data_IF_305355542806
#
_entry.id   IF_305355542806
#
_cell.length_a   1.000
_cell.length_b   1.000
_cell.length_c   1.000
_cell.angle_alpha   90.00
_cell.angle_beta   90.00
_cell.angle_gamma   90.00
#
_symmetry.space_group_name_H-M   'P 1'
#
loop_
_entity.id
_entity.type
_entity.pdbx_description
1 polymer ?
#
# COMPACT_ATOMS: atom_id res chain seq x y z
N UNK A 1 16.62 47.95 -26.84
CA UNK A 1 17.19 47.10 -26.13
C UNK A 1 15.69 46.12 -25.89
N UNK A 2 16.07 44.96 -25.96
CA UNK A 2 14.65 43.75 -25.56
C UNK A 2 15.26 42.81 -24.38
N UNK A 3 14.40 43.11 -23.53
CA UNK A 3 14.25 42.56 -22.03
C UNK A 3 14.31 40.91 -22.17
N UNK A 4 14.91 40.01 -21.76
CA UNK A 4 15.56 39.10 -21.89
C UNK A 4 14.36 38.46 -20.68
N UNK A 5 12.95 38.53 -21.08
CA UNK A 5 12.09 37.33 -20.38
C UNK A 5 12.73 36.19 -20.43
N UNK A 6 13.21 35.53 -19.38
CA UNK A 6 13.42 34.01 -18.74
C UNK A 6 12.26 33.49 -18.96
N UNK A 7 11.86 32.95 -19.90
CA UNK A 7 11.26 31.52 -19.67
C UNK A 7 11.60 30.88 -18.48
N UNK A 8 11.06 31.10 -17.39
CA UNK A 8 10.88 29.86 -16.55
C UNK A 8 9.65 29.20 -16.45
N UNK A 9 10.64 27.90 -17.35
CA UNK A 9 9.31 26.78 -17.23
C UNK A 9 9.48 26.06 -16.14
N UNK A 10 7.89 27.37 -15.32
CA UNK A 10 7.65 26.06 -14.29
C UNK A 10 7.07 24.75 -14.39
N UNK A 11 8.11 24.10 -14.28
CA UNK A 11 7.74 22.72 -14.04
C UNK A 11 6.58 22.52 -13.30
N UNK A 12 5.45 21.68 -13.48
CA UNK A 12 4.72 21.30 -12.81
C UNK A 12 4.85 20.85 -11.41
N UNK A 13 4.11 21.82 -10.14
CA UNK A 13 4.97 21.00 -8.47
C UNK A 13 4.21 19.63 -9.13
N UNK A 14 5.34 18.26 -7.98
CA UNK A 14 5.05 17.31 -8.71
C UNK A 14 3.20 16.64 -8.84
N UNK A 15 3.34 15.69 -9.18
CA UNK A 15 2.76 14.41 -9.68
C UNK A 15 1.72 14.29 -8.17
N UNK A 16 0.69 14.14 -8.08
CA UNK A 16 -0.29 14.11 -6.62
C UNK A 16 0.51 12.37 -5.99
N UNK A 17 0.53 12.10 -5.07
CA UNK A 17 0.33 10.69 -4.53
C UNK A 17 -0.22 9.96 -4.39
N UNK A 18 -0.40 9.09 -5.08
CA UNK A 18 -1.14 7.77 -4.93
C UNK A 18 -1.83 6.89 -3.77
N UNK A 19 -2.64 7.35 -3.04
CA UNK A 19 -2.85 6.35 -1.98
C UNK A 19 -3.12 4.68 -2.20
N UNK A 20 -3.14 4.80 -3.40
CA UNK A 20 -3.72 3.51 -3.22
C UNK A 20 -2.56 2.41 -4.33
N UNK A 21 -1.63 3.24 -4.85
CA UNK A 21 -0.27 2.29 -5.39
C UNK A 21 1.03 3.29 -4.18
N UNK A 22 1.55 3.75 -4.14
CA UNK A 22 2.76 4.80 -3.43
C UNK A 22 2.48 4.66 -2.14
N UNK A 23 1.44 5.18 -1.00
CA UNK A 23 1.52 5.11 0.02
C UNK A 23 1.68 3.81 0.61
N UNK A 24 0.82 2.71 0.24
CA UNK A 24 1.24 1.58 0.83
C UNK A 24 2.52 0.53 0.30
N UNK A 25 3.00 1.44 -0.87
CA UNK A 25 4.16 0.59 -1.01
C UNK A 25 5.26 1.35 -0.13
N UNK A 26 5.15 2.77 -0.26
CA UNK A 26 6.50 3.36 1.02
C UNK A 26 6.45 2.42 2.16
N UNK A 27 4.89 2.18 2.76
CA UNK A 27 4.49 2.05 4.01
C UNK A 27 5.59 0.20 3.82
N UNK A 28 5.25 -0.67 3.20
CA UNK A 28 5.94 -1.71 2.79
C UNK A 28 7.42 -1.93 2.99
N UNK A 29 8.24 -0.34 1.62
CA UNK A 29 9.40 -0.57 2.53
C UNK A 29 9.99 -0.05 3.18
N UNK A 30 9.45 0.46 4.62
CA UNK A 30 9.88 0.88 5.57
C UNK A 30 9.88 -0.04 6.61
N UNK A 31 9.00 -1.20 6.87
CA UNK A 31 9.10 -2.48 7.18
C UNK A 31 10.22 -3.57 6.56
N UNK A 32 10.59 -3.53 5.52
CA UNK A 32 11.50 -4.14 4.89
C UNK A 32 12.78 -3.57 5.20
N UNK A 33 13.14 -2.22 6.06
CA UNK A 33 13.90 -1.61 6.21
C UNK A 33 14.84 -0.74 5.06
N UNK A 34 14.51 -0.60 4.17
CA UNK A 34 14.64 -0.48 2.67
C UNK A 34 15.25 1.28 3.30
N UNK A 35 16.43 1.79 2.47
CA UNK A 35 17.14 3.41 3.00
C UNK A 35 16.16 4.34 2.80
N UNK A 36 15.81 5.16 3.82
CA UNK A 36 15.21 6.42 3.31
C UNK A 36 15.51 6.74 1.88
N UNK A 37 16.98 7.03 1.78
CA UNK A 37 17.74 8.03 0.72
C UNK A 37 17.60 7.10 -0.66
N UNK A 38 17.34 5.60 -0.85
CA UNK A 38 17.04 5.30 -1.85
C UNK A 38 15.76 4.81 -2.02
N UNK A 39 14.45 5.33 -1.54
CA UNK A 39 12.96 5.22 -1.91
C UNK A 39 12.22 6.02 -3.03
N UNK A 40 13.13 6.96 -3.45
CA UNK A 40 12.81 7.91 -4.65
C UNK A 40 13.22 7.39 -5.72
N UNK A 41 14.14 7.04 -5.99
CA UNK A 41 14.72 5.99 -7.03
C UNK A 41 13.77 4.45 -7.30
N UNK A 42 13.01 4.67 -6.55
CA UNK A 42 12.34 2.88 -6.29
C UNK A 42 10.76 3.55 -6.22
N UNK A 43 10.13 4.58 -5.89
CA UNK A 43 8.83 4.40 -6.06
C UNK A 43 8.10 3.99 -7.73
N UNK A 44 6.81 3.36 -7.30
CA UNK A 44 5.99 2.61 -8.65
C UNK A 44 5.56 4.39 -8.88
N UNK A 45 5.12 4.11 -10.81
CA UNK A 45 4.94 5.26 -10.99
C UNK A 45 5.52 5.75 -11.56
N UNK A 46 5.35 6.62 -12.69
CA UNK A 46 5.93 8.38 -13.74
C UNK A 46 6.29 9.58 -12.82
N UNK A 47 5.44 9.50 -11.62
CA UNK A 47 6.12 11.28 -10.87
C UNK A 47 7.37 10.64 -10.46
N UNK A 48 8.23 11.31 -11.21
CA UNK A 48 10.06 11.97 -10.53
C UNK A 48 9.63 11.78 -9.40
N UNK A 49 10.01 11.31 -8.31
CA UNK A 49 9.92 11.64 -6.98
C UNK A 49 11.01 11.94 -6.66
N UNK A 50 11.02 13.45 -5.50
CA UNK A 50 12.84 13.55 -5.04
C UNK A 50 12.89 12.88 -4.08
N UNK A 51 14.22 12.64 -2.89
CA UNK A 51 14.21 12.36 -1.62
C UNK A 51 13.39 12.69 -0.76
N UNK A 52 13.34 14.77 -1.14
CA UNK A 52 12.48 15.47 0.34
C UNK A 52 11.00 15.08 -0.26
N UNK A 53 10.90 15.11 -1.47
CA UNK A 53 9.43 14.54 -1.56
C UNK A 53 8.89 13.20 -0.99
N UNK A 54 9.53 12.24 -0.88
CA UNK A 54 9.27 11.32 0.19
C UNK A 54 9.75 11.50 1.34
N UNK A 55 9.91 12.06 2.00
CA UNK A 55 10.31 12.35 3.56
C UNK A 55 8.77 13.26 4.01
N UNK A 56 8.56 14.27 2.89
CA UNK A 56 7.26 14.75 2.98
C UNK A 56 6.14 14.11 3.52
N UNK A 57 6.04 13.61 1.99
CA UNK A 57 4.82 12.41 2.13
C UNK A 57 4.85 11.63 3.21
N UNK A 58 5.73 10.86 4.05
CA UNK A 58 5.84 10.12 4.93
C UNK A 58 5.31 11.17 6.16
N UNK A 59 5.60 12.47 6.50
CA UNK A 59 5.69 13.40 7.39
C UNK A 59 3.78 13.61 6.93
N UNK A 60 3.22 14.03 6.14
CA UNK A 60 1.60 13.86 5.49
C UNK A 60 0.73 12.54 6.11
N UNK A 61 1.93 10.92 6.13
CA UNK A 61 0.77 9.81 6.02
C UNK A 61 0.70 9.93 7.45
N UNK A 62 1.69 9.92 8.22
CA UNK A 62 1.63 10.40 9.62
C UNK A 62 0.25 11.33 10.39
N UNK A 63 0.87 12.43 9.92
CA UNK A 63 -0.49 13.71 10.46
C UNK A 63 -1.72 13.50 10.00
N UNK A 64 -2.00 12.56 9.18
CA UNK A 64 -2.91 11.69 8.44
C UNK A 64 -3.64 10.30 9.37
N UNK A 65 -2.76 9.89 10.22
CA UNK A 65 -3.36 8.36 10.53
C UNK A 65 -3.11 7.43 9.72
N UNK A 66 -2.52 7.64 8.85
CA UNK A 66 -1.97 6.47 7.66
C UNK A 66 -0.86 5.69 8.38
N UNK A 67 0.00 6.01 8.76
CA UNK A 67 1.47 5.44 9.20
C UNK A 67 1.57 5.90 10.45
N UNK A 68 1.71 5.10 11.17
CA UNK A 68 2.04 4.86 12.70
C UNK A 68 3.47 5.41 13.15
N UNK A 69 3.02 6.20 13.76
CA UNK A 69 4.69 7.24 14.50
C UNK A 69 5.69 6.51 14.22
N UNK A 70 6.28 5.37 15.21
CA UNK A 70 7.33 4.74 15.18
C UNK A 70 7.89 3.88 14.04
N UNK A 71 6.94 4.25 13.10
CA UNK A 71 7.55 3.15 12.07
C UNK A 71 8.60 3.80 11.45
N UNK A 72 9.24 4.51 11.21
CA UNK A 72 10.65 5.63 10.74
C UNK A 72 11.79 5.43 12.50
N UNK A 73 11.30 5.11 13.45
CA UNK A 73 11.80 4.79 14.67
C UNK A 73 12.72 3.92 14.66
N UNK A 74 14.05 4.27 14.42
CA UNK A 74 15.27 2.68 14.26
C UNK A 74 15.60 1.90 15.67
N UNK A 75 14.42 3.00 17.04
CA UNK A 75 15.39 1.98 18.09
C UNK A 75 14.26 1.73 19.14
N UNK A 76 12.69 1.52 18.68
CA UNK A 76 11.45 1.20 19.22
C UNK A 76 10.72 -0.18 19.01
N UNK A 77 11.55 -0.92 18.98
CA UNK A 77 10.75 -2.62 18.30
C UNK A 77 10.54 -2.98 19.35
N UNK A 78 11.56 -2.93 20.88
CA UNK A 78 11.51 -3.50 22.40
C UNK A 78 10.45 -2.89 22.92
N UNK A 79 9.32 -2.11 22.28
CA UNK A 79 8.26 -1.76 23.28
C UNK A 79 7.18 -2.54 23.01
N UNK A 80 7.43 -2.62 21.74
CA UNK A 80 5.72 -3.85 20.86
C UNK A 80 5.22 -4.70 21.97
N UNK A 81 4.32 -4.92 22.67
CA UNK A 81 3.74 -5.79 23.66
C UNK A 81 3.45 -7.23 22.82
N UNK A 82 4.28 -7.89 23.87
CA UNK A 82 3.41 -9.44 22.78
C UNK A 82 2.19 -9.63 22.35
N UNK A 83 0.99 -9.14 22.83
CA UNK A 83 -0.05 -9.28 22.28
C UNK A 83 -0.71 -8.69 20.60
N UNK A 84 -0.21 -9.08 20.14
CA UNK A 84 -0.71 -9.10 18.68
C UNK A 84 -1.93 -9.48 18.62
N UNK A 85 -2.96 -8.29 17.37
CA UNK A 85 -4.05 -8.44 17.63
C UNK A 85 -4.16 -9.96 16.27
N UNK A 86 -5.57 -10.40 15.96
CA UNK A 86 -5.13 -11.28 14.91
C UNK A 86 -5.26 -10.47 13.49
N UNK A 87 -6.08 -9.58 13.63
CA UNK A 87 -5.94 -8.48 11.93
C UNK A 87 -4.55 -7.84 11.94
N UNK A 88 -3.50 -7.84 12.91
CA UNK A 88 -2.32 -7.59 12.45
C UNK A 88 -1.60 -8.41 11.85
N UNK A 89 -1.92 -9.71 12.56
CA UNK A 89 -0.79 -11.15 12.01
C UNK A 89 -1.58 -11.37 10.46
N UNK A 90 -3.08 -11.46 10.42
CA UNK A 90 -3.42 -11.65 9.27
C UNK A 90 -3.10 -10.49 8.07
N UNK A 91 -2.58 -9.48 8.51
CA UNK A 91 -2.47 -8.37 7.42
C UNK A 91 -0.67 -8.70 6.96
N UNK A 92 0.06 -8.81 8.05
CA UNK A 92 1.25 -9.26 7.68
C UNK A 92 1.54 -10.69 6.86
N UNK A 93 0.50 -11.62 7.31
CA UNK A 93 0.42 -12.82 6.67
C UNK A 93 0.24 -12.37 5.46
N UNK A 94 -0.61 -12.10 4.80
CA UNK A 94 -1.45 -11.67 3.80
C UNK A 94 -0.14 -10.79 2.82
N UNK A 95 0.09 -9.97 3.47
CA UNK A 95 1.67 -9.25 3.00
C UNK A 95 2.41 -9.90 2.32
N UNK A 96 3.13 -10.30 3.48
CA UNK A 96 4.75 -10.85 3.58
C UNK A 96 4.91 -12.44 2.65
N UNK A 97 3.73 -13.37 3.13
CA UNK A 97 3.66 -14.40 2.32
C UNK A 97 2.77 -14.72 0.64
N UNK A 98 1.81 -13.87 0.78
CA UNK A 98 1.59 -13.51 -0.47
C UNK A 98 2.51 -12.62 -1.62
N UNK A 99 2.84 -11.80 -1.14
CA UNK A 99 4.36 -10.92 -1.51
C UNK A 99 3.20 -9.72 -2.47
N UNK A 100 2.04 -9.43 -1.47
CA UNK A 100 1.13 -7.96 -1.83
C UNK A 100 2.42 -7.02 -1.98
N UNK A 101 1.99 -6.18 -2.79
CA UNK A 101 3.28 -5.50 -3.41
C UNK A 101 2.94 -3.91 -2.11
N UNK A 102 1.94 -4.48 -0.97
CA UNK A 102 1.87 -2.95 -0.71
C UNK A 102 1.17 -4.09 0.85
N UNK A 103 1.15 -2.86 2.27
CA UNK A 103 0.87 -3.58 3.33
C UNK A 103 -0.06 -2.07 3.61
N UNK A 104 -1.21 -2.23 4.36
CA UNK A 104 -2.25 -1.39 4.94
C UNK A 104 -1.63 -1.23 5.98
N UNK A 105 -0.85 -0.31 6.79
CA UNK A 105 0.00 0.49 7.79
C UNK A 105 -1.51 0.87 8.77
N UNK A 106 -2.50 1.69 8.09
CA UNK A 106 -3.07 1.51 9.56
C UNK A 106 -4.11 0.59 10.36
N UNK A 107 -3.54 -0.94 9.86
CA UNK A 107 -4.27 -1.86 10.90
C UNK A 107 -3.12 -1.88 12.16
N UNK A 108 -1.67 -1.19 12.29
CA UNK A 108 -1.25 -1.31 13.24
C UNK A 108 -0.99 0.08 13.55
N UNK A 109 -1.99 0.81 13.58
CA UNK A 109 -2.01 2.69 14.12
C UNK A 109 -2.08 2.44 15.61
N UNK A 110 -3.48 1.60 15.82
CA UNK A 110 -3.91 1.43 17.21
C UNK A 110 -3.10 1.11 18.55
N UNK A 111 -2.41 0.45 17.95
CA UNK A 111 -0.95 -0.16 18.94
C UNK A 111 0.51 0.79 18.95
N UNK A 112 0.10 1.58 17.80
CA UNK A 112 1.44 1.98 17.23
C UNK A 112 2.69 1.40 17.07
N UNK A 113 2.28 0.00 16.50
CA UNK A 113 3.71 -0.81 16.35
C UNK A 113 5.19 -0.29 15.45
N UNK A 114 6.03 -0.53 15.71
CA UNK A 114 7.08 -0.43 14.99
C UNK A 114 7.23 -0.93 13.81
N UNK A 115 7.79 0.01 12.95
CA UNK A 115 8.04 -1.50 11.41
C UNK A 115 9.28 -2.29 11.75
N UNK A 116 10.25 -2.52 12.39
CA UNK A 116 10.62 -3.45 12.93
C UNK A 116 10.04 -4.90 13.22
N UNK A 117 9.28 -4.20 14.61
CA UNK A 117 8.22 -5.18 15.00
C UNK A 117 7.29 -5.87 14.29
N UNK A 118 6.88 -5.33 13.17
CA UNK A 118 6.09 -5.40 12.36
C UNK A 118 7.21 -7.02 11.41
N UNK A 119 8.39 -6.43 11.20
CA UNK A 119 9.12 -7.11 10.49
C UNK A 119 9.68 -8.98 11.11
N UNK A 120 9.59 -8.61 12.70
CA UNK A 120 10.44 -9.39 13.35
C UNK A 120 8.51 -10.68 13.76
N UNK A 121 7.75 -10.12 13.79
CA UNK A 121 6.86 -11.14 13.67
C UNK A 121 6.17 -11.47 12.11
N UNK A 122 6.12 -10.88 11.15
CA UNK A 122 6.61 -11.60 9.91
C UNK A 122 7.66 -13.07 9.79
N UNK A 123 8.46 -12.56 10.19
CA UNK A 123 9.76 -13.87 9.99
C UNK A 123 9.39 -14.73 11.76
N UNK A 124 8.47 -14.61 12.30
CA UNK A 124 8.05 -15.69 13.83
C UNK A 124 6.74 -16.36 12.66
N UNK A 125 5.72 -15.50 12.43
CA UNK A 125 4.80 -16.33 12.02
C UNK A 125 4.99 -17.18 10.68
N UNK A 126 5.72 -16.78 9.64
CA UNK A 126 6.32 -17.26 9.01
C UNK A 126 7.09 -18.79 9.16
N UNK A 127 7.61 -18.85 9.93
CA UNK A 127 7.82 -20.04 10.81
C UNK A 127 6.69 -21.78 11.07
N UNK A 128 5.48 -21.62 10.83
CA UNK A 128 4.43 -22.35 10.43
C UNK A 128 3.94 -22.32 8.75
N UNK A 129 4.88 -22.96 8.93
CA UNK A 129 4.34 -23.91 7.24
C UNK A 129 3.01 -23.86 7.10
N UNK A 130 2.62 -24.47 8.17
CA UNK A 130 0.76 -24.33 7.69
C UNK A 130 -0.35 -23.19 7.81
N UNK A 131 0.61 -22.03 8.69
CA UNK A 131 -0.01 -21.28 8.29
C UNK A 131 0.16 -20.01 7.34
N UNK A 132 1.40 -20.65 6.97
CA UNK A 132 2.12 -19.61 5.18
C UNK A 132 0.89 -20.44 4.23
N UNK A 133 0.71 -21.79 4.40
CA UNK A 133 -0.12 -22.54 3.18
C UNK A 133 -1.46 -21.78 3.55
N UNK A 134 -2.06 -22.06 4.61
CA UNK A 134 -3.10 -21.45 4.56
C UNK A 134 -3.69 -19.96 4.44
N UNK A 135 -2.65 -19.08 4.93
CA UNK A 135 -2.77 -17.56 4.14
C UNK A 135 -3.02 -17.84 2.61
N UNK A 136 -2.05 -18.26 2.01
CA UNK A 136 -1.69 -18.44 0.59
C UNK A 136 -3.31 -19.25 0.00
N UNK A 137 -3.95 -19.76 0.50
CA UNK A 137 -5.58 -20.53 0.42
C UNK A 137 -6.18 -19.79 0.36
N UNK A 138 -6.39 -18.99 1.50
CA UNK A 138 -7.22 -17.80 1.52
C UNK A 138 -7.45 -16.34 1.01
N UNK A 139 -5.91 -16.32 0.23
CA UNK A 139 -5.89 -15.10 -0.59
C UNK A 139 -6.22 -15.58 -2.09
N UNK A 140 -6.26 -16.51 -2.29
CA UNK A 140 -6.07 -17.52 -4.05
C UNK A 140 -7.99 -17.35 -3.82
N UNK A 141 -8.37 -17.82 -2.98
CA UNK A 141 -10.27 -18.05 -2.71
C UNK A 141 -10.48 -16.45 -2.87
N UNK A 142 -9.91 -15.65 -1.78
CA UNK A 142 -10.62 -14.29 -2.13
C UNK A 142 -10.32 -13.50 -3.31
N UNK A 143 -9.03 -13.67 -4.21
CA UNK A 143 -9.04 -13.05 -5.39
C UNK A 143 -9.59 -14.14 -6.71
N UNK A 144 -10.05 -14.96 -6.21
CA UNK A 144 -11.21 -16.05 -7.58
C UNK A 144 -12.57 -15.81 -7.42
N UNK A 145 -13.19 -15.18 -5.97
CA UNK A 145 -14.74 -14.68 -5.62
C UNK A 145 -14.64 -13.33 -6.37
N UNK A 146 -13.43 -12.49 -6.08
CA UNK A 146 -13.59 -11.12 -6.77
C UNK A 146 -13.57 -10.65 -7.95
N UNK A 147 -12.62 -11.90 -9.05
CA UNK A 147 -12.94 -12.46 -10.49
C UNK A 147 -14.02 -12.44 -10.83
N UNK A 148 -15.12 -13.47 -10.01
CA UNK A 148 -15.90 -14.09 -10.67
C UNK A 148 -17.36 -13.14 -9.72
N UNK A 149 -17.67 -11.93 -8.92
CA UNK A 149 -18.20 -11.33 -8.70
C UNK A 149 -17.74 -10.15 -10.00
N UNK A 150 -16.93 -9.42 -10.36
CA UNK A 150 -16.47 -8.74 -11.43
C UNK A 150 -17.20 -9.16 -12.54
N UNK A 151 -16.96 -10.56 -13.29
CA UNK A 151 -17.85 -11.09 -14.06
C UNK A 151 -18.70 -10.85 -14.68
N UNK A 152 -19.54 -11.35 -13.17
CA UNK A 152 -21.05 -11.09 -12.95
C UNK A 152 -21.97 -9.62 -13.15
N UNK A 153 -21.07 -8.39 -12.31
CA UNK A 153 -21.03 -7.65 -12.95
C UNK A 153 -21.23 -6.84 -13.75
N UNK A 154 -20.05 -7.01 -14.99
CA UNK A 154 -20.31 -7.04 -16.32
C UNK A 154 -21.38 -7.75 -17.06
N UNK A 155 -21.24 -8.84 -17.27
CA UNK A 155 -22.97 -9.81 -17.66
C UNK A 155 -23.90 -8.88 -17.43
N UNK A 156 -23.88 -8.78 -16.36
CA UNK A 156 -25.32 -7.26 -15.87
C UNK A 156 -25.43 -6.60 -16.78
N UNK A 157 -24.43 -5.51 -16.64
CA UNK A 157 -24.52 -4.55 -16.95
C UNK A 157 -24.40 -4.41 -18.88
N UNK A 158 -24.07 -5.64 -19.26
CA UNK A 158 -24.01 -5.98 -20.65
C UNK A 158 -25.73 -6.17 -21.15
N UNK A 159 -26.18 -7.16 -20.17
CA UNK A 159 -27.79 -7.90 -20.30
C UNK A 159 -28.71 -6.76 -20.46
N UNK A 160 -28.10 -5.50 -19.69
CA UNK A 160 -28.78 -4.34 -19.03
C UNK A 160 -28.78 -3.48 -20.42
N UNK A 161 -27.72 -3.69 -21.15
CA UNK A 161 -27.41 -2.40 -22.87
C UNK A 161 -28.19 -2.98 -23.32
N UNK A 162 -27.97 -4.22 -23.82
CA UNK A 162 -28.73 -5.09 -24.79
C UNK A 162 -30.40 -4.95 -24.36
N UNK A 163 -30.98 -5.03 -23.59
CA UNK A 163 -32.49 -4.91 -22.85
C UNK A 163 -32.99 -3.64 -23.26
N UNK A 164 -32.02 -2.78 -23.01
CA UNK A 164 -32.33 -1.14 -23.69
C UNK A 164 -32.17 -1.03 -24.98
N UNK A 165 -31.07 -1.36 -25.65
CA UNK A 165 -31.00 -1.18 -26.89
C UNK A 165 -32.30 -1.81 -27.82
N UNK A 166 -32.67 -3.30 -27.57
CA UNK A 166 -33.77 -3.89 -28.07
C UNK A 166 -35.19 -3.16 -28.01
N UNK A 167 -35.07 -2.36 -26.94
CA UNK A 167 -36.64 -1.86 -26.70
C UNK A 167 -36.05 -0.32 -27.04
N UNK A 168 -35.72 0.15 -27.38
CA UNK A 168 -35.34 1.24 -28.70
C UNK A 168 -35.60 1.44 -30.15
N UNK A 169 -35.58 0.25 -30.38
CA UNK A 169 -35.48 -0.26 -31.62
C UNK A 169 -37.12 -0.36 -32.06
N UNK A 170 -38.32 -0.97 -31.37
CA UNK A 170 -39.30 -1.05 -31.66
C UNK A 170 -40.34 0.30 -31.53
#
# INVERSE_FOLDING_TARGET
MADRHTNIVRRRRGAEWSSVDEDPWLASEIVLGTPMASLHTKTPGDGNRTQVGVSIQISDMRTQSVLPSRWTDPFYAARDSNNWKTSEDVEILQWHVWGRKAIDAHVFWDMDRSAKGVAQRADYLCQDQGLVDEAKRAEQQAAQKQSAECDRAAELTIGGAISKSLRNRG
#
